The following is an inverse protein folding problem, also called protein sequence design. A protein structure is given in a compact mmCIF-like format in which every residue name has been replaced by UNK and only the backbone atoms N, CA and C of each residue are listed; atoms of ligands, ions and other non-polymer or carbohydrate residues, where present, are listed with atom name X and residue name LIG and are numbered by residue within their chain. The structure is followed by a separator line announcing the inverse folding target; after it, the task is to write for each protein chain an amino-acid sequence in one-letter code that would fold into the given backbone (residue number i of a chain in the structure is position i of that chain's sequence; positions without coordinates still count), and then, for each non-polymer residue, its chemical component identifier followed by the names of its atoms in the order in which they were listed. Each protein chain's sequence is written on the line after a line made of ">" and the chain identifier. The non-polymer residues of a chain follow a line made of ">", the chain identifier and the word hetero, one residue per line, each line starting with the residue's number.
data_IF_958103091438
#
_entry.id   IF_958103091438
#
_cell.length_a   1.000
_cell.length_b   1.000
_cell.length_c   1.000
_cell.angle_alpha   90.00
_cell.angle_beta   90.00
_cell.angle_gamma   90.00
#
_symmetry.space_group_name_H-M   'P 1'
#
loop_
_entity.id
_entity.type
_entity.pdbx_description
1 polymer ?
#
# COMPACT_ATOMS: atom_id res chain seq x y z
N UNK A 1 35.52 3.12 42.35
CA UNK A 1 35.14 4.56 41.88
C UNK A 1 33.87 4.49 40.46
N UNK A 2 33.61 3.63 40.09
CA UNK A 2 32.45 3.65 39.27
C UNK A 2 31.01 3.82 39.80
N UNK A 3 31.18 2.90 41.15
CA UNK A 3 29.75 3.12 41.46
C UNK A 3 29.39 4.16 42.75
N UNK A 4 30.09 4.98 43.28
CA UNK A 4 29.98 6.33 43.48
C UNK A 4 29.47 7.67 42.72
N UNK A 5 29.97 7.40 41.53
CA UNK A 5 28.79 8.42 40.88
C UNK A 5 27.65 8.07 40.59
N UNK A 6 26.92 6.62 40.06
CA UNK A 6 25.85 5.97 40.27
C UNK A 6 24.96 6.36 41.10
N UNK A 7 25.68 6.27 42.36
CA UNK A 7 24.67 6.77 43.62
C UNK A 7 24.16 8.15 43.66
N UNK A 8 25.41 8.75 43.45
CA UNK A 8 25.07 10.69 43.03
C UNK A 8 23.69 10.96 42.08
N UNK A 9 24.02 10.27 40.78
CA UNK A 9 23.11 10.20 40.06
C UNK A 9 21.61 9.90 39.67
N UNK A 10 21.80 8.77 41.02
CA UNK A 10 19.79 8.00 41.19
C UNK A 10 19.75 9.09 42.08
N UNK A 11 20.09 10.01 43.02
CA UNK A 11 19.76 10.53 43.88
C UNK A 11 19.30 11.72 43.35
N UNK A 12 20.22 12.88 42.46
CA UNK A 12 19.73 13.68 41.70
C UNK A 12 18.22 13.25 40.60
N UNK A 13 18.39 12.31 39.88
CA UNK A 13 17.16 12.25 39.04
C UNK A 13 15.46 11.94 39.93
N UNK A 14 15.98 11.46 41.81
CA UNK A 14 14.82 11.58 42.02
C UNK A 14 14.75 12.60 42.71
N UNK A 15 15.28 13.73 43.08
CA UNK A 15 15.37 15.05 43.25
C UNK A 15 14.04 15.81 42.38
N UNK A 16 13.43 16.64 43.00
CA UNK A 16 12.40 17.85 42.15
C UNK A 16 13.37 18.10 40.80
N UNK A 17 14.21 18.57 41.06
CA UNK A 17 14.94 19.07 39.27
C UNK A 17 15.07 18.48 38.09
N UNK A 18 15.40 16.74 39.37
CA UNK A 18 15.75 15.88 38.41
C UNK A 18 14.62 15.42 37.27
N UNK A 19 13.39 14.89 38.30
CA UNK A 19 12.13 14.62 37.82
C UNK A 19 11.49 15.67 36.54
N UNK A 20 11.81 16.72 36.75
CA UNK A 20 11.06 18.16 35.74
C UNK A 20 11.73 17.57 34.94
N UNK A 21 12.98 17.83 34.41
CA UNK A 21 13.85 17.28 33.58
C UNK A 21 13.93 16.22 32.90
N UNK A 22 13.98 15.13 33.40
CA UNK A 22 13.34 13.90 32.82
C UNK A 22 11.91 13.78 32.28
N UNK A 23 10.57 14.11 32.97
CA UNK A 23 9.88 14.23 32.67
C UNK A 23 9.39 15.10 31.73
N UNK A 24 9.70 16.02 31.28
CA UNK A 24 9.70 17.13 30.37
C UNK A 24 10.49 16.48 29.00
N UNK A 25 11.36 15.46 29.23
CA UNK A 25 11.73 14.91 28.06
C UNK A 25 11.23 14.02 27.61
N UNK A 26 10.56 13.47 28.28
CA UNK A 26 9.96 11.94 28.05
C UNK A 26 7.99 12.76 26.97
N UNK A 27 8.11 13.61 27.57
CA UNK A 27 7.13 14.70 27.23
C UNK A 27 7.28 14.97 25.74
N UNK A 28 8.48 15.45 25.75
CA UNK A 28 8.92 15.94 24.17
C UNK A 28 9.02 14.86 23.26
N UNK A 29 9.61 14.08 23.70
CA UNK A 29 9.80 12.51 22.59
C UNK A 29 8.97 12.19 22.35
N UNK A 30 7.37 12.09 23.08
CA UNK A 30 6.14 11.87 22.98
C UNK A 30 5.71 12.28 22.12
N UNK A 31 5.42 13.41 22.18
CA UNK A 31 5.10 14.71 21.49
C UNK A 31 5.70 14.90 19.82
N UNK A 32 6.69 14.51 19.68
CA UNK A 32 7.64 14.46 18.55
C UNK A 32 6.78 13.33 17.56
N UNK A 33 6.87 12.11 18.53
CA UNK A 33 6.25 10.48 18.37
C UNK A 33 4.91 10.84 17.77
N UNK A 34 4.20 11.48 18.43
CA UNK A 34 2.43 11.02 17.74
C UNK A 34 2.55 12.72 16.56
N UNK A 35 3.20 13.14 16.81
CA UNK A 35 3.08 14.30 15.37
C UNK A 35 3.88 14.06 14.34
N UNK A 36 4.90 13.20 14.21
CA UNK A 36 5.79 12.56 13.11
C UNK A 36 4.36 11.34 12.64
N UNK A 37 4.05 10.46 13.50
CA UNK A 37 3.21 9.29 13.37
C UNK A 37 1.64 10.02 12.71
N UNK A 38 0.98 10.83 13.06
CA UNK A 38 -0.13 12.12 12.25
C UNK A 38 0.29 12.10 10.92
N UNK A 39 1.46 13.09 11.32
CA UNK A 39 2.13 14.08 9.67
C UNK A 39 2.27 12.92 8.60
N UNK A 40 2.79 11.77 9.09
CA UNK A 40 3.45 10.23 8.17
C UNK A 40 2.38 9.40 7.70
N UNK A 41 1.33 9.68 8.27
CA UNK A 41 -0.04 9.14 7.70
C UNK A 41 -0.74 9.53 7.04
N UNK A 42 -1.21 11.35 6.89
CA UNK A 42 -1.56 11.82 6.53
C UNK A 42 -1.37 12.09 4.64
N UNK A 43 0.12 12.05 4.88
CA UNK A 43 1.01 11.57 3.68
C UNK A 43 0.78 10.49 2.83
N UNK A 44 0.53 9.89 3.45
CA UNK A 44 0.43 8.22 3.05
C UNK A 44 -0.98 8.08 2.06
N UNK A 45 -2.12 8.91 3.14
CA UNK A 45 -3.56 8.62 2.86
C UNK A 45 -3.11 9.23 1.17
N UNK A 46 -2.74 10.47 1.13
CA UNK A 46 -3.02 11.35 -0.11
C UNK A 46 -2.03 10.29 -0.96
N UNK A 47 -1.08 10.21 -0.95
CA UNK A 47 0.11 9.29 -1.94
C UNK A 47 -0.92 8.02 -2.94
N UNK A 48 -1.58 7.27 -1.55
CA UNK A 48 -2.50 5.92 -1.95
C UNK A 48 -3.82 6.34 -2.66
N UNK A 49 -4.21 7.40 -2.13
CA UNK A 49 -5.73 8.17 -3.41
C UNK A 49 -5.33 8.79 -4.95
N UNK A 50 -4.24 9.20 -4.56
CA UNK A 50 -3.66 9.74 -6.22
C UNK A 50 -3.09 8.19 -6.88
N UNK A 51 -2.69 7.19 -6.27
CA UNK A 51 -1.87 5.76 -6.69
C UNK A 51 -3.74 5.43 -7.53
N UNK A 52 -4.65 5.11 -6.34
CA UNK A 52 -6.28 4.63 -6.82
C UNK A 52 -6.94 5.67 -8.10
N UNK A 53 -6.61 6.94 -7.82
CA UNK A 53 -7.41 7.65 -8.56
C UNK A 53 -6.66 7.64 -10.34
N UNK A 54 -5.23 7.25 -10.48
CA UNK A 54 -5.20 7.03 -11.58
C UNK A 54 -5.31 5.64 -12.23
N UNK A 55 -5.73 4.78 -11.70
CA UNK A 55 -6.23 3.35 -12.10
C UNK A 55 -5.05 2.61 -12.48
N UNK A 56 -5.11 1.29 -13.46
CA UNK A 56 -4.45 0.67 -14.40
C UNK A 56 -4.42 0.49 -15.27
N UNK A 57 -3.52 -0.17 -16.32
CA UNK A 57 -3.60 0.04 -17.95
C UNK A 57 -3.14 -1.55 -17.68
N UNK A 58 -4.24 -2.75 -17.72
CA UNK A 58 -4.80 -4.17 -17.66
C UNK A 58 -5.12 -4.36 -19.31
N UNK A 59 -4.55 -5.80 -19.49
CA UNK A 59 -5.13 -6.41 -20.69
C UNK A 59 -6.44 -6.84 -20.26
N UNK A 60 -7.56 -6.60 -21.39
CA UNK A 60 -8.95 -7.21 -20.83
C UNK A 60 -9.05 -8.70 -22.10
N UNK A 61 -9.82 -9.83 -21.80
CA UNK A 61 -10.02 -10.76 -22.50
C UNK A 61 -11.21 -10.62 -22.37
N UNK A 62 -12.18 -10.29 -23.76
CA UNK A 62 -13.64 -10.75 -24.05
C UNK A 62 -14.04 -12.09 -23.64
N UNK A 63 -15.11 -12.25 -22.86
CA UNK A 63 -15.62 -13.80 -22.90
C UNK A 63 -16.51 -13.95 -23.75
N UNK A 64 -17.70 -12.92 -24.23
CA UNK A 64 -18.63 -13.16 -25.62
C UNK A 64 -18.15 -13.03 -26.96
N UNK A 65 -16.82 -11.59 -26.78
CA UNK A 65 -16.76 -11.38 -28.40
C UNK A 65 -15.69 -11.89 -28.68
N UNK A 66 -14.54 -12.40 -27.61
CA UNK A 66 -12.87 -12.87 -27.90
C UNK A 66 -12.43 -11.42 -28.45
N UNK A 67 -13.37 -10.65 -28.21
CA UNK A 67 -11.92 -9.15 -28.54
C UNK A 67 -10.92 -9.11 -27.56
N UNK A 68 -10.04 -8.89 -27.59
CA UNK A 68 -8.85 -8.29 -26.37
C UNK A 68 -8.00 -7.28 -26.95
N UNK A 69 -7.67 -6.50 -25.86
CA UNK A 69 -6.88 -5.42 -26.12
C UNK A 69 -5.93 -4.78 -24.76
N UNK A 70 -6.08 -3.30 -24.61
CA UNK A 70 -5.63 -2.63 -23.41
C UNK A 70 -7.07 -1.76 -22.78
N UNK A 71 -7.38 -1.72 -21.44
CA UNK A 71 -8.16 -1.13 -21.16
C UNK A 71 -7.66 -0.49 -19.96
N UNK A 72 -8.00 0.61 -19.74
CA UNK A 72 -7.72 1.49 -18.38
C UNK A 72 -8.90 0.92 -17.45
N UNK A 73 -8.67 1.01 -16.44
CA UNK A 73 -9.22 0.41 -15.33
C UNK A 73 -9.24 1.08 -13.88
N UNK A 74 -10.11 1.35 -13.28
CA UNK A 74 -9.66 1.80 -11.49
C UNK A 74 -8.85 0.38 -11.23
N UNK A 75 -8.31 1.03 -9.77
CA UNK A 75 -7.51 -0.81 -9.16
C UNK A 75 -8.71 -1.74 -8.00
N UNK A 76 -9.64 -0.73 -7.87
CA UNK A 76 -10.70 -1.61 -7.53
C UNK A 76 -12.09 -2.16 -8.25
N UNK A 77 -11.74 -1.71 -9.08
CA UNK A 77 -12.92 -2.07 -10.22
C UNK A 77 -13.16 -3.59 -10.04
N UNK A 78 -14.58 -4.02 -10.00
CA UNK A 78 -15.09 -5.20 -9.91
C UNK A 78 -15.14 -5.51 -11.19
N UNK A 79 -14.96 -7.29 -11.51
CA UNK A 79 -15.13 -7.78 -13.02
C UNK A 79 -16.66 -8.70 -12.68
N UNK A 80 -17.14 -9.02 -14.04
CA UNK A 80 -16.29 -8.58 -15.16
C UNK A 80 -17.02 -6.86 -15.77
N UNK A 81 -16.18 -6.28 -16.50
CA UNK A 81 -16.56 -5.11 -17.16
C UNK A 81 -16.81 -5.37 -18.24
N UNK A 82 -18.01 -4.14 -19.00
CA UNK A 82 -18.34 -3.80 -20.05
C UNK A 82 -17.11 -3.92 -20.97
N UNK A 83 -17.45 -4.47 -22.00
CA UNK A 83 -16.50 -5.36 -23.41
C UNK A 83 -16.40 -3.54 -23.83
N UNK A 84 -15.34 -2.94 -24.64
CA UNK A 84 -15.48 -1.68 -25.58
C UNK A 84 -16.02 -2.14 -26.52
N UNK A 85 -15.94 -3.51 -27.00
CA UNK A 85 -16.41 -3.58 -28.53
C UNK A 85 -17.81 -4.02 -28.74
N UNK A 86 -18.47 -5.15 -27.19
CA UNK A 86 -19.30 -5.30 -27.94
C UNK A 86 -20.19 -5.12 -26.64
N UNK A 87 -19.62 -4.25 -25.57
CA UNK A 87 -20.75 -3.44 -24.73
C UNK A 87 -21.01 -4.44 -23.74
N UNK A 88 -21.31 -5.68 -23.92
CA UNK A 88 -21.25 -6.59 -22.49
C UNK A 88 -20.94 -6.90 -21.63
N UNK A 89 -21.42 -7.19 -20.84
CA UNK A 89 -20.19 -7.43 -19.08
C UNK A 89 -19.78 -8.38 -19.20
N UNK A 90 -18.94 -8.56 -19.92
CA UNK A 90 -18.25 -9.78 -20.07
C UNK A 90 -16.78 -9.94 -20.51
N UNK A 91 -15.97 -8.23 -19.81
CA UNK A 91 -14.32 -8.31 -19.77
C UNK A 91 -13.81 -8.43 -18.88
N UNK A 92 -12.91 -9.48 -18.54
CA UNK A 92 -12.06 -9.85 -17.73
C UNK A 92 -10.23 -9.52 -17.97
N UNK A 93 -9.45 -9.46 -16.69
CA UNK A 93 -8.22 -9.49 -16.79
C UNK A 93 -8.10 -10.70 -17.64
N UNK A 94 -7.31 -10.31 -18.77
CA UNK A 94 -6.33 -10.79 -19.06
C UNK A 94 -4.97 -11.31 -19.30
N UNK A 95 -3.83 -12.13 -19.99
CA UNK A 95 -2.33 -12.23 -20.19
C UNK A 95 -2.44 -12.74 -21.33
N UNK A 96 -1.29 -12.17 -21.73
CA UNK A 96 -0.86 -13.22 -22.68
C UNK A 96 0.38 -13.51 -22.79
N UNK A 97 0.47 -14.98 -23.63
CA UNK A 97 1.31 -15.75 -23.91
C UNK A 97 2.79 -15.10 -23.94
N UNK A 98 3.40 -14.95 -23.84
CA UNK A 98 5.14 -14.52 -24.15
C UNK A 98 5.41 -15.66 -25.59
N UNK A 99 5.19 -16.77 -25.47
CA UNK A 99 5.55 -18.16 -26.57
C UNK A 99 4.58 -17.82 -27.83
N UNK A 100 3.52 -17.78 -27.58
CA UNK A 100 2.69 -18.21 -28.67
C UNK A 100 1.34 -16.70 -29.01
N UNK A 101 1.94 -15.78 -28.12
CA UNK A 101 0.96 -14.52 -28.02
C UNK A 101 -0.34 -14.33 -28.16
N UNK A 102 -1.19 -15.41 -27.79
CA UNK A 102 -2.51 -15.52 -27.18
C UNK A 102 -2.75 -15.19 -26.43
N UNK A 103 -4.10 -14.33 -25.72
CA UNK A 103 -4.55 -13.90 -24.73
C UNK A 103 -5.29 -14.85 -24.05
N UNK A 104 -5.06 -14.71 -23.25
CA UNK A 104 -6.20 -15.82 -21.79
C UNK A 104 -6.87 -15.11 -21.20
N UNK A 105 -7.39 -15.82 -20.49
CA UNK A 105 -8.49 -14.79 -19.20
C UNK A 105 -7.51 -15.60 -18.12
N UNK A 106 -7.49 -14.56 -17.05
CA UNK A 106 -6.68 -14.76 -15.58
C UNK A 106 -7.62 -15.35 -14.66
N UNK A 107 -7.29 -17.09 -15.17
CA UNK A 107 -8.26 -18.03 -14.38
C UNK A 107 -7.34 -17.88 -12.85
N UNK A 108 -7.10 -17.99 -11.74
CA UNK A 108 -6.55 -18.29 -10.66
C UNK A 108 -6.11 -19.87 -10.63
N UNK A 109 -5.30 -19.59 -11.76
CA UNK A 109 -4.61 -20.89 -11.67
C UNK A 109 -2.98 -21.14 -11.68
N UNK A 110 -2.14 -21.14 -10.78
CA UNK A 110 -0.55 -21.41 -10.69
C UNK A 110 -0.05 -22.19 -12.08
N UNK A 111 -0.73 -22.68 -13.23
CA UNK A 111 0.34 -23.03 -14.64
C UNK A 111 -0.80 -22.65 -15.57
N UNK A 112 -0.37 -21.48 -16.36
CA UNK A 112 -0.83 -21.54 -17.96
C UNK A 112 0.36 -22.34 -18.67
N UNK A 113 -0.39 -23.57 -18.93
CA UNK A 113 0.55 -24.47 -20.53
C UNK A 113 -0.50 -23.66 -21.58
N UNK A 114 1.16 -23.63 -22.15
CA UNK A 114 0.61 -22.75 -23.64
C UNK A 114 0.47 -23.85 -24.34
N UNK A 115 -0.65 -24.11 -25.28
CA UNK A 115 -1.21 -25.56 -25.72
C UNK A 115 -0.83 -25.43 -26.89
#
# INVERSE_FOLDING_TARGET
>A
MVSERTGRFREWLNGPAGRWIVGGTVLALIGVAVTLSVTGSSNLDVKRDRVRAKGRRIFYYCTACKASGKLHVAFDQTYPVPCPQCKQPAAVPGFRCTRCGKMFEKVDRPIFTCP
#
